data_IF_360718718410
#
_entry.id   IF_360718718410
#
_cell.length_a   1.000
_cell.length_b   1.000
_cell.length_c   1.000
_cell.angle_alpha   90.00
_cell.angle_beta   90.00
_cell.angle_gamma   90.00
#
_symmetry.space_group_name_H-M   'P 1'
#
loop_
_entity.id
_entity.type
_entity.pdbx_description
1 polymer ?
#
# COMPACT_ATOMS: atom_id res chain seq x y z
N UNK A 1 -14.70 17.07 16.77
CA UNK A 1 -15.13 17.65 15.66
C UNK A 1 -15.90 17.29 14.75
N UNK A 2 -17.00 17.78 13.70
CA UNK A 2 -18.49 17.46 13.40
C UNK A 2 -18.26 18.10 12.52
N UNK A 3 -18.48 16.73 10.89
CA UNK A 3 -18.22 17.42 9.68
C UNK A 3 -20.30 16.71 9.31
N UNK A 4 -20.47 18.36 8.76
CA UNK A 4 -21.77 18.75 8.57
C UNK A 4 -22.25 18.24 6.60
N UNK A 5 -23.09 17.50 6.38
CA UNK A 5 -24.18 17.48 5.34
C UNK A 5 -23.51 17.25 4.08
N UNK A 6 -22.49 15.99 4.56
CA UNK A 6 -21.69 15.36 3.55
C UNK A 6 -22.31 14.63 2.84
N UNK A 7 -21.23 14.47 1.53
CA UNK A 7 -21.67 12.91 0.65
C UNK A 7 -20.68 12.02 1.34
N UNK A 8 -21.15 11.14 2.50
CA UNK A 8 -20.05 10.36 3.17
C UNK A 8 -20.00 9.08 2.30
N UNK A 9 -19.33 8.53 2.46
CA UNK A 9 -19.00 7.15 2.30
C UNK A 9 -18.95 5.76 3.05
N UNK A 10 -20.40 5.20 3.26
CA UNK A 10 -20.85 4.57 4.31
C UNK A 10 -19.89 3.53 4.17
N UNK A 11 -19.74 2.64 5.21
CA UNK A 11 -19.12 1.20 5.69
C UNK A 11 -19.34 -0.24 4.52
N UNK A 12 -20.06 0.03 3.56
CA UNK A 12 -20.88 -0.69 1.95
C UNK A 12 -20.20 -0.31 1.46
N UNK A 13 -19.67 1.21 1.30
CA UNK A 13 -19.04 1.66 -0.31
C UNK A 13 -20.17 2.44 -1.22
N UNK A 14 -21.12 3.18 -0.27
CA UNK A 14 -21.97 3.72 -0.79
C UNK A 14 -22.41 5.33 -0.23
N UNK A 15 -22.63 5.98 -1.18
CA UNK A 15 -22.58 7.48 -0.76
C UNK A 15 -23.78 7.61 -0.30
N UNK A 16 -23.89 8.25 1.25
CA UNK A 16 -25.41 8.31 1.37
C UNK A 16 -25.04 10.22 1.79
N UNK A 17 -26.15 10.81 2.21
CA UNK A 17 -26.40 11.62 2.56
C UNK A 17 -25.89 12.16 4.50
N UNK A 18 -24.98 12.47 5.12
CA UNK A 18 -25.22 12.53 6.29
C UNK A 18 -23.96 13.03 7.29
N UNK A 19 -23.94 12.93 8.76
CA UNK A 19 -23.67 13.85 9.37
C UNK A 19 -21.67 13.00 9.85
N UNK A 20 -20.81 13.23 10.41
CA UNK A 20 -19.61 12.37 10.89
C UNK A 20 -19.30 13.12 12.04
N UNK A 21 -19.57 12.61 13.34
CA UNK A 21 -18.71 13.18 14.62
C UNK A 21 -17.60 12.23 15.37
N UNK A 22 -16.69 12.88 15.17
CA UNK A 22 -15.33 12.59 15.63
C UNK A 22 -15.20 12.83 17.41
N UNK A 23 -15.04 11.67 18.13
CA UNK A 23 -14.44 12.41 19.21
C UNK A 23 -13.15 11.22 19.74
N UNK A 24 -12.37 12.01 20.66
CA UNK A 24 -11.29 11.02 21.05
C UNK A 24 -9.80 10.57 20.01
N UNK A 25 -10.04 10.87 18.73
CA UNK A 25 -9.50 10.24 17.54
C UNK A 25 -9.88 9.09 17.13
N UNK A 26 -11.23 9.38 17.46
CA UNK A 26 -12.63 7.95 16.45
C UNK A 26 -13.60 8.45 15.95
N UNK A 27 -14.24 7.45 15.43
CA UNK A 27 -15.57 7.77 14.55
C UNK A 27 -16.47 7.47 15.53
N UNK A 28 -17.24 8.40 16.48
CA UNK A 28 -18.40 8.25 17.38
C UNK A 28 -19.43 8.11 17.24
N UNK A 29 -20.51 9.12 15.99
CA UNK A 29 -21.06 8.91 15.46
C UNK A 29 -21.60 8.99 13.73
N UNK A 30 -22.65 8.54 13.25
CA UNK A 30 -22.49 8.87 12.03
C UNK A 30 -24.13 8.55 11.83
N UNK A 31 -24.72 9.67 10.79
CA UNK A 31 -25.88 10.09 11.06
C UNK A 31 -26.82 11.65 10.76
N UNK A 32 -27.80 12.09 11.19
CA UNK A 32 -28.49 13.33 11.44
C UNK A 32 -27.58 13.69 13.10
N UNK A 33 -27.02 14.75 13.07
CA UNK A 33 -26.51 14.71 14.29
C UNK A 33 -26.71 16.32 14.43
N UNK A 34 -27.53 16.44 15.79
CA UNK A 34 -27.09 17.87 16.37
C UNK A 34 -25.89 19.27 16.57
N UNK A 35 -25.76 19.92 15.82
CA UNK A 35 -24.64 20.98 15.71
C UNK A 35 -24.07 21.40 17.09
N UNK A 36 -25.25 21.34 18.80
CA UNK A 36 -24.69 21.60 19.57
C UNK A 36 -23.95 20.28 19.80
N UNK A 37 -23.60 19.33 19.57
CA UNK A 37 -22.56 18.20 20.25
C UNK A 37 -21.47 18.67 19.75
N UNK A 38 -20.77 19.16 19.11
CA UNK A 38 -19.12 20.00 19.26
C UNK A 38 -19.18 21.71 19.00
N UNK A 39 -18.42 22.04 19.31
CA UNK A 39 -18.10 23.45 18.73
C UNK A 39 -16.88 23.63 17.33
N UNK A 40 -16.44 22.73 17.10
CA UNK A 40 -15.73 22.18 15.63
C UNK A 40 -16.65 21.86 15.08
N UNK A 41 -17.09 22.23 13.93
CA UNK A 41 -18.53 22.26 13.46
C UNK A 41 -17.54 22.40 12.09
N UNK A 42 -17.46 21.69 10.79
CA UNK A 42 -17.13 21.98 9.36
C UNK A 42 -18.25 22.01 8.44
N UNK A 43 -18.78 22.47 7.54
CA UNK A 43 -19.57 22.53 6.74
C UNK A 43 -18.91 21.56 5.15
N UNK A 44 -19.32 20.19 4.97
CA UNK A 44 -19.14 19.51 3.71
C UNK A 44 -20.06 19.44 2.96
N UNK A 45 -21.18 20.00 3.12
CA UNK A 45 -22.15 20.96 1.68
C UNK A 45 -21.38 20.45 0.38
N UNK A 46 -21.89 19.78 -0.46
CA UNK A 46 -21.54 18.96 -1.68
C UNK A 46 -19.83 18.21 -2.26
N UNK A 47 -19.80 18.02 -0.73
CA UNK A 47 -18.33 17.68 -0.78
C UNK A 47 -18.36 15.99 -0.17
N UNK A 48 -17.05 15.26 -1.06
CA UNK A 48 -16.77 13.83 -0.92
C UNK A 48 -16.34 13.61 1.14
N UNK A 49 -16.90 13.13 1.80
CA UNK A 49 -16.10 12.58 2.94
C UNK A 49 -16.19 10.84 2.95
N UNK A 50 -14.34 10.66 2.74
CA UNK A 50 -14.47 8.96 2.81
C UNK A 50 -13.23 8.71 3.76
N UNK A 51 -12.73 7.63 3.86
CA UNK A 51 -11.56 6.94 4.53
C UNK A 51 -10.47 7.51 4.16
N UNK A 52 -9.23 7.69 5.01
CA UNK A 52 -8.02 7.70 4.65
C UNK A 52 -7.72 6.74 4.03
N UNK A 53 -6.51 7.39 3.32
CA UNK A 53 -6.07 5.89 1.88
C UNK A 53 -4.67 5.40 3.03
N UNK A 54 -4.76 4.15 2.55
CA UNK A 54 -4.21 3.28 2.64
C UNK A 54 -3.10 2.81 1.99
N UNK A 55 -1.99 2.97 1.82
CA UNK A 55 -0.56 2.41 1.09
C UNK A 55 0.11 1.27 1.85
N UNK A 56 0.10 0.33 0.96
CA UNK A 56 0.59 -0.76 1.97
C UNK A 56 2.28 -1.10 1.07
N UNK A 57 2.18 -0.36 0.02
CA UNK A 57 3.53 -0.70 -0.85
C UNK A 57 3.85 0.98 -1.40
N UNK A 58 4.94 1.09 -0.36
CA UNK A 58 5.61 2.19 -0.81
C UNK A 58 7.18 2.67 -0.32
N UNK A 59 7.76 2.73 -1.15
CA UNK A 59 9.72 3.08 -0.80
C UNK A 59 9.93 4.04 -0.27
N UNK A 60 9.14 4.97 -0.79
CA UNK A 60 9.69 6.60 -0.50
C UNK A 60 8.94 7.78 -1.37
N UNK A 61 9.11 8.98 -1.01
CA UNK A 61 8.51 10.15 -1.63
C UNK A 61 9.44 11.03 -1.13
N UNK A 62 9.24 12.59 -1.64
CA UNK A 62 9.70 13.78 -1.05
C UNK A 62 11.20 14.02 -1.40
N UNK A 63 11.94 13.07 -2.14
CA UNK A 63 13.37 13.37 -1.62
C UNK A 63 14.19 11.89 -0.93
N UNK A 64 13.07 11.40 -0.30
CA UNK A 64 13.55 10.51 1.41
C UNK A 64 13.45 9.47 0.61
N UNK A 65 13.97 8.19 1.03
CA UNK A 65 13.28 6.30 1.25
C UNK A 65 13.33 5.71 2.67
N UNK A 66 12.80 4.97 2.37
CA UNK A 66 12.55 4.16 3.83
C UNK A 66 13.99 3.54 3.98
N UNK A 67 14.58 2.98 2.95
CA UNK A 67 15.97 2.23 3.31
C UNK A 67 17.40 3.67 3.56
N UNK A 68 16.91 4.72 3.30
CA UNK A 68 17.61 5.94 4.47
C UNK A 68 18.25 5.58 5.57
N UNK A 69 17.34 4.67 6.68
CA UNK A 69 17.62 4.26 8.04
C UNK A 69 17.95 5.32 8.55
N UNK A 70 16.93 6.49 8.55
CA UNK A 70 16.62 7.86 9.10
C UNK A 70 15.34 8.37 10.10
N UNK A 71 15.75 8.69 11.00
CA UNK A 71 14.32 9.31 11.24
C UNK A 71 13.83 10.52 10.38
N UNK A 72 14.84 11.39 10.01
CA UNK A 72 14.48 12.44 9.37
C UNK A 72 13.85 12.12 8.01
N UNK A 73 14.38 10.87 7.00
CA UNK A 73 13.88 10.41 5.98
C UNK A 73 11.89 9.70 6.02
N UNK A 74 11.87 9.40 7.53
CA UNK A 74 10.74 8.85 7.65
C UNK A 74 10.08 10.15 8.41
N UNK A 75 10.24 11.02 8.81
CA UNK A 75 9.57 12.45 8.94
C UNK A 75 9.17 13.12 7.80
N UNK A 76 9.66 13.08 6.81
CA UNK A 76 9.82 13.34 5.03
C UNK A 76 8.80 12.42 4.48
N UNK A 77 8.76 10.95 4.61
CA UNK A 77 7.57 10.14 3.96
C UNK A 77 6.39 10.63 4.65
N UNK A 78 5.93 10.21 6.05
CA UNK A 78 5.10 10.64 6.95
C UNK A 78 4.47 12.02 6.44
N UNK A 79 4.73 12.84 6.41
CA UNK A 79 4.79 14.39 5.78
C UNK A 79 4.29 14.14 4.17
N UNK A 80 5.07 13.71 3.56
CA UNK A 80 4.75 13.76 2.13
C UNK A 80 3.03 12.84 1.56
N UNK A 81 3.21 12.02 2.50
CA UNK A 81 2.35 10.95 2.20
C UNK A 81 0.48 11.53 3.04
N UNK A 82 0.84 11.91 4.39
CA UNK A 82 -0.16 12.74 4.98
C UNK A 82 -0.68 14.00 3.59
N UNK A 83 0.25 14.73 3.64
CA UNK A 83 -0.42 16.44 2.46
C UNK A 83 -1.25 15.17 1.27
N UNK A 84 -0.50 14.36 0.72
CA UNK A 84 -1.58 13.35 -0.35
C UNK A 84 -2.67 12.61 -0.17
N UNK A 85 -2.99 12.92 1.60
CA UNK A 85 -4.43 11.83 1.69
C UNK A 85 -4.12 10.72 2.69
N UNK A 86 -2.71 10.26 2.03
CA UNK A 86 -2.65 9.03 2.42
C UNK A 86 -2.54 8.83 4.19
N UNK A 87 -3.34 8.33 4.73
CA UNK A 87 -3.57 8.81 6.16
C UNK A 87 -2.55 7.55 7.19
N UNK A 88 -2.15 6.17 6.43
CA UNK A 88 -1.36 5.37 7.08
C UNK A 88 -0.80 4.56 5.69
N UNK A 89 0.33 4.13 6.08
CA UNK A 89 1.01 3.30 4.84
C UNK A 89 2.17 2.18 5.61
N UNK A 90 2.72 1.41 4.42
CA UNK A 90 3.93 0.37 5.22
C UNK A 90 4.60 0.98 4.88
N UNK A 91 6.23 0.79 5.43
CA UNK A 91 7.12 1.42 5.18
C UNK A 91 8.20 -0.10 4.48
N UNK A 92 8.18 0.28 3.06
CA UNK A 92 8.55 -0.97 2.04
C UNK A 92 9.79 -1.05 2.13
N UNK A 93 10.59 -1.94 2.31
CA UNK A 93 11.89 -1.79 2.15
C UNK A 93 12.17 -2.79 1.40
N UNK A 94 13.65 -2.43 0.42
CA UNK A 94 14.24 -3.43 -0.68
C UNK A 94 15.47 -4.54 -0.37
N UNK A 95 15.56 -5.52 -1.22
CA UNK A 95 16.42 -6.63 -1.20
C UNK A 95 18.21 -5.86 -0.68
N UNK A 96 18.14 -5.83 0.44
CA UNK A 96 19.30 -5.36 0.77
C UNK A 96 20.28 -6.10 1.76
N UNK A 97 21.70 -5.80 2.37
CA UNK A 97 22.43 -6.44 3.12
C UNK A 97 21.73 -6.64 4.49
N UNK A 98 21.98 -7.39 5.06
CA UNK A 98 21.17 -8.20 6.35
C UNK A 98 21.34 -6.94 7.44
N UNK A 99 22.53 -6.35 7.81
CA UNK A 99 23.03 -5.44 8.24
C UNK A 99 22.66 -3.96 8.11
N UNK A 100 22.36 -3.71 6.82
CA UNK A 100 20.98 -2.35 6.79
C UNK A 100 19.76 -2.42 7.05
N UNK A 101 19.31 -3.75 6.73
CA UNK A 101 17.34 -4.04 7.05
C UNK A 101 17.75 -4.19 8.67
N UNK A 102 18.62 -4.73 9.24
CA UNK A 102 18.57 -4.24 10.68
C UNK A 102 18.29 -3.10 11.28
N UNK A 103 19.34 -2.60 10.36
CA UNK A 103 19.01 -0.40 10.93
C UNK A 103 17.93 -0.20 10.18
N UNK A 104 17.09 -0.48 9.50
CA UNK A 104 15.62 0.27 8.64
C UNK A 104 15.01 0.12 9.64
N UNK A 105 14.79 -1.97 10.15
CA UNK A 105 13.66 -2.25 11.17
C UNK A 105 13.90 -1.20 12.60
N UNK A 106 14.74 -1.32 12.95
CA UNK A 106 15.19 -0.95 13.91
C UNK A 106 14.38 0.72 13.90
N UNK A 107 15.25 1.54 13.16
CA UNK A 107 14.77 2.75 12.83
C UNK A 107 13.21 3.18 13.17
N UNK A 108 12.58 2.54 11.88
CA UNK A 108 10.97 1.96 11.35
C UNK A 108 10.25 1.38 13.21
N UNK A 109 11.10 0.61 13.91
CA UNK A 109 10.40 0.43 15.31
C UNK A 109 10.55 1.54 16.31
N UNK A 110 11.74 2.36 16.60
CA UNK A 110 11.74 3.41 17.10
C UNK A 110 10.78 4.81 16.67
N UNK A 111 10.69 5.09 15.72
CA UNK A 111 9.73 6.18 15.13
C UNK A 111 8.40 5.35 15.14
N UNK A 112 7.84 4.28 14.89
CA UNK A 112 6.46 4.29 14.96
C UNK A 112 6.10 3.85 16.17
N UNK A 113 6.91 3.91 17.49
CA UNK A 113 6.66 3.90 19.19
C UNK A 113 6.51 5.94 19.32
N UNK A 114 6.99 6.60 18.45
CA UNK A 114 6.59 8.26 18.70
C UNK A 114 5.81 8.59 18.19
N UNK A 115 6.18 9.96 18.42
CA UNK A 115 4.98 11.09 17.39
C UNK A 115 5.36 10.58 16.10
N UNK A 116 4.63 11.20 15.38
CA UNK A 116 4.55 10.49 13.86
C UNK A 116 4.27 12.02 13.23
N UNK A 117 4.42 12.63 12.51
CA UNK A 117 5.03 14.10 12.02
C UNK A 117 3.69 14.30 11.04
N UNK A 118 3.03 13.29 10.28
CA UNK A 118 1.98 13.68 9.52
C UNK A 118 0.67 12.01 9.89
N UNK A 119 1.51 11.37 8.44
CA UNK A 119 0.18 9.44 7.98
C UNK A 119 1.19 8.97 9.37
N UNK A 120 0.58 7.89 9.58
CA UNK A 120 1.03 6.85 10.08
C UNK A 120 1.80 5.54 9.52
N UNK A 121 3.17 5.57 9.86
CA UNK A 121 4.04 4.09 9.37
C UNK A 121 2.56 3.18 10.25
N UNK A 122 2.18 1.96 9.65
CA UNK A 122 1.36 1.47 10.45
C UNK A 122 2.19 -0.10 10.49
N UNK A 123 3.58 -0.40 9.83
CA UNK A 123 4.25 -1.16 9.63
C UNK A 123 5.11 -1.42 8.85
N UNK A 124 5.72 -2.41 8.38
CA UNK A 124 6.49 -2.67 7.46
C UNK A 124 6.16 -3.91 6.70
N UNK A 125 6.51 -3.42 4.96
CA UNK A 125 6.19 -4.36 4.07
C UNK A 125 7.92 -4.73 3.75
N UNK A 126 8.13 -6.03 4.15
CA UNK A 126 9.42 -6.53 3.46
C UNK A 126 9.20 -7.43 1.98
N UNK A 127 9.80 -6.23 1.35
CA UNK A 127 9.76 -6.58 0.29
C UNK A 127 11.60 -7.04 -0.40
N UNK A 128 11.06 -8.49 -0.67
CA UNK A 128 12.51 -9.08 -0.64
C UNK A 128 13.35 -9.85 1.18
N UNK A 129 14.65 -10.37 0.71
CA UNK A 129 14.96 -10.52 -0.46
C UNK A 129 14.43 -11.65 -0.95
N UNK A 130 13.69 -12.69 -0.53
CA UNK A 130 13.00 -13.93 -1.49
C UNK A 130 12.78 -14.22 -2.78
N UNK A 131 13.61 -13.30 -3.63
CA UNK A 131 13.05 -13.06 -4.99
C UNK A 131 14.14 -14.06 -6.24
N UNK A 132 13.26 -14.50 -7.51
CA UNK A 132 13.62 -14.91 -8.41
C UNK A 132 14.34 -14.28 -8.98
N UNK A 133 16.20 -14.45 -8.94
CA UNK A 133 16.76 -13.65 -9.82
C UNK A 133 16.58 -13.56 -11.63
N UNK A 134 15.69 -14.34 -12.39
CA UNK A 134 14.88 -13.49 -13.17
C UNK A 134 14.18 -12.75 -13.40
N UNK A 135 13.88 -12.27 -12.12
CA UNK A 135 12.95 -11.41 -12.00
C UNK A 135 12.50 -10.48 -11.06
N UNK A 136 13.78 -10.30 -10.87
CA UNK A 136 14.47 -9.30 -9.51
C UNK A 136 14.19 -8.04 -9.89
N UNK A 137 13.53 -7.33 -11.50
CA UNK A 137 13.17 -6.01 -11.24
C UNK A 137 14.72 -4.82 -10.61
N UNK A 138 14.12 -3.76 -9.91
CA UNK A 138 15.17 -3.21 -9.64
C UNK A 138 15.71 -3.85 -8.51
N UNK A 139 15.41 -4.88 -7.87
CA UNK A 139 16.00 -5.72 -6.42
C UNK A 139 17.87 -5.28 -7.15
N UNK A 140 17.89 -5.83 -5.93
CA UNK A 140 19.87 -5.95 -5.58
C UNK A 140 19.78 -7.67 -5.97
N UNK A 141 20.46 -8.15 -6.91
CA UNK A 141 20.66 -9.19 -7.44
C UNK A 141 21.90 -10.39 -6.51
N UNK A 142 22.71 -9.82 -5.94
CA UNK A 142 24.12 -9.46 -4.93
C UNK A 142 23.26 -10.34 -3.38
N UNK A 143 22.00 -9.74 -3.22
CA UNK A 143 21.37 -9.50 -1.93
C UNK A 143 19.76 -10.59 -2.23
N UNK A 144 19.97 -10.91 -3.01
CA UNK A 144 18.93 -12.05 -3.19
C UNK A 144 19.33 -13.78 -2.50
N UNK A 145 18.07 -14.43 -1.29
CA UNK A 145 17.98 -15.12 -0.70
C UNK A 145 16.86 -16.13 -0.95
N UNK A 146 17.20 -17.51 -0.55
CA UNK A 146 16.12 -18.74 -0.16
C UNK A 146 15.36 -18.24 0.79
N UNK A 147 13.90 -18.28 0.62
CA UNK A 147 12.84 -18.35 2.48
C UNK A 147 13.72 -18.50 3.13
N UNK A 148 14.19 -18.20 4.19
CA UNK A 148 14.47 -18.39 5.51
C UNK A 148 13.66 -17.92 6.99
N UNK A 149 13.16 -18.83 7.58
CA UNK A 149 12.21 -18.70 8.58
C UNK A 149 13.39 -17.79 9.84
N UNK A 150 14.46 -18.13 9.92
CA UNK A 150 14.97 -17.66 10.94
C UNK A 150 15.68 -16.40 10.63
N UNK A 151 16.24 -15.74 9.36
CA UNK A 151 16.59 -14.27 8.99
C UNK A 151 15.24 -13.67 9.44
N UNK A 152 13.77 -13.94 8.65
CA UNK A 152 12.87 -13.20 8.70
C UNK A 152 12.32 -13.15 10.51
N UNK A 153 12.06 -14.19 10.91
CA UNK A 153 12.12 -13.92 12.43
C UNK A 153 13.11 -12.69 13.36
N UNK A 154 14.20 -12.83 12.86
CA UNK A 154 15.37 -12.01 13.64
C UNK A 154 14.95 -10.76 13.30
N UNK A 155 14.54 -10.57 12.10
CA UNK A 155 14.34 -8.72 11.61
C UNK A 155 13.30 -8.39 11.82
N UNK A 156 11.53 -9.43 12.06
CA UNK A 156 10.62 -9.26 12.72
C UNK A 156 10.81 -8.87 14.00
N UNK A 157 11.78 -9.72 14.57
CA UNK A 157 11.83 -9.42 16.20
C UNK A 157 12.54 -7.97 16.29
N UNK A 158 13.51 -7.61 15.58
CA UNK A 158 13.77 -5.90 15.58
C UNK A 158 12.94 -5.20 15.58
N UNK A 159 12.26 -4.95 14.81
CA UNK A 159 11.14 -4.09 14.41
C UNK A 159 9.71 -4.47 15.59
N UNK A 160 10.01 -5.39 16.89
CA UNK A 160 9.00 -5.65 17.87
C UNK A 160 7.93 -6.13 16.42
N UNK A 161 8.00 -6.87 15.89
CA UNK A 161 7.02 -7.41 15.26
C UNK A 161 5.58 -6.99 14.05
N UNK A 162 6.32 -5.67 13.80
CA UNK A 162 5.86 -4.53 13.40
C UNK A 162 5.87 -5.18 11.48
N UNK A 163 6.77 -6.52 10.98
CA UNK A 163 6.28 -6.77 9.78
C UNK A 163 4.45 -7.68 9.33
N UNK A 164 3.86 -6.37 8.08
CA UNK A 164 2.56 -6.79 7.81
C UNK A 164 2.48 -7.59 6.17
N UNK A 165 3.16 -7.23 5.59
CA UNK A 165 3.32 -8.53 4.57
C UNK A 165 5.28 -8.41 4.34
N UNK A 166 5.05 -9.55 3.89
CA UNK A 166 6.84 -10.01 3.66
C UNK A 166 6.37 -10.82 1.81
N UNK A 167 6.98 -10.61 0.84
CA UNK A 167 6.97 -10.81 -0.47
C UNK A 167 7.94 -11.62 -0.81
N UNK A 168 7.75 -12.59 -1.73
CA UNK A 168 8.16 -13.81 -1.78
C UNK A 168 8.05 -14.52 -3.06
N UNK A 169 9.26 -15.22 -3.77
CA UNK A 169 8.81 -16.10 -4.91
C UNK A 169 8.84 -17.31 -4.46
N UNK A 170 7.55 -18.17 -5.05
CA UNK A 170 6.95 -19.26 -4.13
C UNK A 170 7.87 -20.52 -5.12
N UNK A 171 8.47 -20.61 -6.01
CA UNK A 171 9.35 -21.58 -6.76
C UNK A 171 10.33 -21.83 -6.10
N UNK A 172 11.01 -21.39 -5.22
CA UNK A 172 12.44 -20.95 -4.64
C UNK A 172 12.10 -22.22 -3.58
N UNK A 173 13.51 -23.08 -3.18
CA UNK A 173 13.66 -23.64 -2.13
C UNK A 173 13.08 -23.27 -0.82
N UNK A 174 12.52 -24.65 -0.27
CA UNK A 174 12.26 -24.11 0.94
C UNK A 174 10.54 -23.04 1.11
N UNK A 175 10.24 -22.49 0.05
CA UNK A 175 9.10 -21.81 0.06
C UNK A 175 7.45 -21.67 0.44
N UNK A 176 7.66 -23.25 0.87
CA UNK A 176 5.90 -23.31 1.23
C UNK A 176 6.26 -23.88 2.81
N UNK A 177 7.60 -24.50 3.18
CA UNK A 177 8.05 -24.44 4.78
C UNK A 177 7.49 -23.08 5.37
N UNK A 178 8.63 -22.19 4.60
CA UNK A 178 8.64 -20.50 4.79
C UNK A 178 7.43 -19.88 5.40
N UNK A 179 6.22 -20.16 3.79
CA UNK A 179 4.78 -19.72 4.00
C UNK A 179 4.10 -20.45 5.27
N UNK A 180 4.08 -21.39 5.32
CA UNK A 180 3.17 -22.10 6.52
C UNK A 180 3.45 -22.06 8.08
N UNK A 181 5.12 -21.19 7.89
CA UNK A 181 5.78 -21.26 9.14
C UNK A 181 5.25 -19.82 9.55
N UNK A 182 4.96 -18.79 8.69
CA UNK A 182 4.83 -17.41 9.33
C UNK A 182 3.37 -16.75 8.69
N UNK A 183 2.76 -17.76 7.88
CA UNK A 183 1.42 -17.22 7.35
C UNK A 183 0.43 -16.90 8.62
N UNK A 184 0.63 -17.19 9.89
CA UNK A 184 -0.49 -16.83 10.91
C UNK A 184 -0.14 -15.53 11.41
N UNK A 185 1.41 -14.84 11.24
CA UNK A 185 1.84 -13.92 11.81
C UNK A 185 1.69 -12.51 10.94
N UNK A 186 2.09 -12.68 9.81
CA UNK A 186 1.44 -12.09 8.69
C UNK A 186 1.40 -12.12 7.38
N UNK A 187 1.07 -11.32 6.36
CA UNK A 187 0.74 -11.96 5.42
C UNK A 187 1.40 -11.81 3.99
N UNK A 188 1.55 -13.36 3.79
CA UNK A 188 2.53 -13.65 2.95
C UNK A 188 1.57 -13.21 1.35
N UNK A 189 3.01 -12.68 0.40
CA UNK A 189 2.49 -12.29 -0.78
C UNK A 189 3.94 -12.58 -1.48
N UNK A 190 2.96 -13.46 -2.90
CA UNK A 190 3.72 -13.80 -4.09
C UNK A 190 4.08 -12.82 -4.93
N UNK A 191 5.50 -12.57 -4.84
CA UNK A 191 6.04 -11.19 -6.18
C UNK A 191 7.54 -11.83 -6.19
N UNK A 192 7.77 -10.85 -7.34
CA UNK A 192 9.30 -11.03 -8.34
C UNK A 192 9.54 -12.59 -8.49
N UNK A 193 8.71 -13.12 -9.34
CA UNK A 193 8.82 -14.47 -9.29
C UNK A 193 8.26 -15.07 -10.60
N UNK A 194 8.91 -15.86 -11.47
CA UNK A 194 8.58 -16.91 -12.44
C UNK A 194 7.51 -18.05 -12.40
N UNK A 195 6.82 -18.00 -11.31
CA UNK A 195 6.12 -19.63 -10.74
C UNK A 195 4.84 -19.47 -11.87
N UNK A 196 4.71 -20.66 -12.06
CA UNK A 196 3.56 -21.29 -12.95
C UNK A 196 2.26 -21.19 -12.14
N UNK A 197 1.35 -21.47 -12.92
CA UNK A 197 0.18 -21.48 -12.39
C UNK A 197 0.30 -22.53 -10.67
N UNK A 198 0.55 -23.89 -11.19
CA UNK A 198 0.26 -24.69 -9.91
C UNK A 198 1.19 -24.52 -8.71
N UNK A 199 2.74 -23.81 -9.07
CA UNK A 199 3.61 -23.62 -7.69
C UNK A 199 2.69 -22.27 -7.25
N UNK A 200 2.24 -21.19 -8.11
CA UNK A 200 1.05 -20.08 -7.19
C UNK A 200 0.05 -20.97 -6.32
N UNK A 201 -0.65 -21.63 -7.31
CA UNK A 201 -1.79 -22.50 -6.64
C UNK A 201 -1.28 -23.14 -5.15
N UNK A 202 -0.21 -23.37 -5.43
CA UNK A 202 0.31 -24.57 -4.62
C UNK A 202 0.48 -23.37 -3.24
N UNK A 203 1.53 -22.55 -3.29
CA UNK A 203 1.75 -21.15 -2.21
C UNK A 203 0.63 -20.96 -1.67
N UNK A 204 -0.48 -20.51 -2.70
CA UNK A 204 -1.98 -19.95 -1.73
C UNK A 204 -2.79 -20.91 -1.01
N UNK A 205 -2.16 -22.17 -1.16
CA UNK A 205 -2.96 -23.63 -0.92
C UNK A 205 -2.21 -23.79 0.97
N UNK A 206 -1.22 -23.07 0.52
CA UNK A 206 0.07 -23.30 2.05
C UNK A 206 -0.24 -22.17 2.99
N UNK A 207 -0.87 -20.80 2.46
CA UNK A 207 -1.43 -20.05 3.06
C UNK A 207 -1.11 -18.61 2.54
N UNK A 208 0.00 -18.13 1.08
CA UNK A 208 -0.02 -17.42 0.53
C UNK A 208 -1.21 -16.59 0.45
N UNK A 209 -1.70 -15.27 0.71
CA UNK A 209 -3.30 -14.26 0.85
C UNK A 209 -2.94 -13.19 0.01
N UNK A 210 -1.90 -12.75 -0.60
CA UNK A 210 -1.46 -11.77 -1.23
C UNK A 210 -0.80 -11.87 -2.98
N UNK A 211 -1.02 -11.16 -4.03
CA UNK A 211 0.03 -11.04 -4.53
C UNK A 211 0.49 -9.31 -4.96
N UNK A 212 1.78 -9.21 -5.20
CA UNK A 212 2.60 -8.11 -4.91
C UNK A 212 2.22 -7.11 -6.28
N UNK A 213 2.11 -5.82 -7.02
CA UNK A 213 1.96 -5.62 -8.32
C UNK A 213 1.75 -6.45 -9.07
N UNK A 214 0.40 -6.83 -8.97
CA UNK A 214 0.50 -7.93 -10.02
C UNK A 214 0.27 -7.62 -11.77
N UNK A 215 1.03 -8.57 -12.78
CA UNK A 215 1.60 -8.57 -13.53
C UNK A 215 3.34 -7.35 -13.55
N UNK A 216 3.88 -7.23 -12.58
CA UNK A 216 5.30 -6.58 -13.05
C UNK A 216 6.14 -7.60 -12.12
N UNK A 217 7.14 -7.71 -12.78
CA UNK A 217 8.19 -8.66 -11.95
C UNK A 217 7.50 -10.33 -12.07
N UNK A 218 6.55 -10.73 -12.87
CA UNK A 218 6.26 -11.77 -12.83
C UNK A 218 5.56 -12.47 -14.66
N UNK A 219 5.61 -13.60 -14.73
CA UNK A 219 5.03 -14.09 -15.89
C UNK A 219 3.62 -13.40 -16.34
N UNK A 220 3.53 -13.14 -17.80
CA UNK A 220 2.23 -12.98 -18.03
C UNK A 220 0.96 -13.90 -18.00
N UNK A 221 -0.22 -13.69 -18.15
CA UNK A 221 -1.21 -14.34 -18.50
C UNK A 221 -1.42 -14.52 -20.23
N UNK A 222 -1.32 -15.99 -19.95
CA UNK A 222 -1.70 -16.25 -21.18
C UNK A 222 -2.21 -17.99 -21.35
N UNK A 223 -2.92 -17.81 -22.18
CA UNK A 223 -4.36 -19.02 -22.86
C UNK A 223 -4.17 -20.48 -22.50
N UNK A 224 -2.82 -20.67 -22.07
CA UNK A 224 -1.87 -22.39 -22.28
C UNK A 224 -0.82 -21.83 -21.19
N UNK A 225 -0.64 -20.67 -20.14
CA UNK A 225 -0.08 -20.49 -19.03
C UNK A 225 -0.22 -19.46 -18.45
N UNK A 226 -1.27 -19.40 -17.61
CA UNK A 226 -1.98 -18.41 -16.93
C UNK A 226 -1.17 -17.85 -15.61
N UNK A 227 -0.17 -18.14 -14.99
CA UNK A 227 0.69 -18.02 -14.29
C UNK A 227 -0.04 -17.61 -13.04
N UNK A 228 0.54 -16.68 -12.15
CA UNK A 228 0.26 -16.16 -10.67
C UNK A 228 -0.89 -15.53 -10.80
N UNK A 229 -1.29 -14.75 -12.07
CA UNK A 229 -2.31 -14.14 -12.34
C UNK A 229 -4.05 -15.03 -12.85
N UNK A 230 -3.65 -16.17 -13.55
CA UNK A 230 -4.66 -16.78 -13.45
C UNK A 230 -5.23 -17.48 -11.86
N UNK A 231 -4.18 -18.15 -10.95
CA UNK A 231 -3.88 -18.64 -9.90
C UNK A 231 -4.74 -17.70 -8.91
N UNK A 232 -4.68 -16.32 -9.12
CA UNK A 232 -4.89 -15.14 -7.81
C UNK A 232 -6.26 -14.94 -8.64
N UNK A 233 -7.01 -14.96 -9.69
CA UNK A 233 -7.95 -15.19 -10.30
C UNK A 233 -8.98 -16.07 -9.95
N UNK A 234 -8.66 -17.35 -9.84
CA UNK A 234 -9.18 -18.48 -9.44
C UNK A 234 -9.35 -18.85 -7.84
N UNK A 235 -8.90 -17.48 -6.97
CA UNK A 235 -8.71 -17.91 -5.29
C UNK A 235 -9.21 -16.33 -4.72
N UNK A 236 -9.08 -16.61 -3.29
CA UNK A 236 -9.58 -15.27 -2.64
C UNK A 236 -8.39 -14.91 -2.59
N UNK A 237 -7.20 -14.48 -2.90
CA UNK A 237 -6.31 -13.66 -2.86
C UNK A 237 -6.51 -11.98 -3.15
N UNK A 238 -5.53 -11.23 -2.35
CA UNK A 238 -6.03 -10.10 -2.45
C UNK A 238 -5.08 -9.93 -3.89
N UNK A 239 -4.84 -8.45 -4.71
CA UNK A 239 -3.57 -7.91 -5.33
C UNK A 239 -3.42 -6.63 -5.39
N UNK A 240 -2.19 -6.57 -5.12
CA UNK A 240 -1.31 -4.81 -5.27
C UNK A 240 -1.82 -4.43 -7.11
N UNK A 241 -1.80 -3.39 -7.18
CA UNK A 241 -2.02 -2.64 -8.76
C UNK A 241 -1.35 -1.37 -8.56
N UNK A 242 -0.33 -1.08 -9.19
CA UNK A 242 -0.02 0.36 -9.71
C UNK A 242 -0.55 0.92 -10.35
N UNK A 243 -1.41 1.73 -10.66
CA UNK A 243 -2.30 2.65 -11.15
C UNK A 243 -2.31 3.98 -11.85
N UNK A 244 -1.07 4.04 -12.39
CA UNK A 244 -0.25 5.51 -12.50
C UNK A 244 -0.23 5.24 -14.17
N UNK A 245 -0.79 4.25 -14.77
CA UNK A 245 -0.72 4.57 -16.38
C UNK A 245 0.68 3.84 -17.03
N UNK A 246 1.96 4.11 -16.26
CA UNK A 246 3.08 3.69 -16.89
C UNK A 246 3.70 2.42 -16.83
N UNK A 247 3.05 1.38 -15.56
CA UNK A 247 3.26 0.51 -15.22
C UNK A 247 2.45 -0.50 -16.05
N UNK A 248 1.29 -0.66 -15.96
CA UNK A 248 -0.16 -1.12 -16.51
C UNK A 248 -1.06 -0.18 -17.45
N UNK A 249 -1.10 -0.72 -18.93
CA UNK A 249 -1.78 -0.51 -19.50
C UNK A 249 -3.72 -0.23 -19.03
N UNK A 250 -4.14 0.60 -19.32
CA UNK A 250 -5.35 1.37 -19.07
C UNK A 250 -6.56 -0.16 -19.13
N UNK A 251 -6.34 -0.40 -20.26
CA UNK A 251 -7.19 -1.84 -20.68
C UNK A 251 -7.05 -3.39 -19.94
N UNK A 252 -5.71 -3.39 -19.34
CA UNK A 252 -5.07 -4.51 -18.39
C UNK A 252 -5.59 -4.00 -17.12
N UNK A 253 -5.66 -3.02 -16.71
CA UNK A 253 -6.16 -2.46 -14.62
C UNK A 253 -7.46 -3.00 -15.33
N UNK A 254 -8.56 -2.52 -16.51
CA UNK A 254 -9.74 -2.85 -15.75
C UNK A 254 -9.98 -4.02 -16.13
N UNK A 255 -9.45 -5.13 -17.10
CA UNK A 255 -9.06 -6.99 -17.42
C UNK A 255 -8.86 -6.79 -15.99
N UNK A 256 -7.77 -6.19 -14.50
CA UNK A 256 -7.20 -6.82 -13.07
C UNK A 256 -8.69 -7.03 -12.62
N UNK A 257 -9.33 -5.41 -12.34
CA UNK A 257 -10.59 -5.37 -12.00
C UNK A 257 -11.93 -6.35 -11.76
N UNK A 258 -12.13 -6.62 -12.93
CA UNK A 258 -13.06 -7.32 -13.31
C UNK A 258 -12.46 -9.54 -13.12
N UNK A 259 -11.53 -9.37 -13.07
CA UNK A 259 -10.68 -10.78 -12.75
C UNK A 259 -10.65 -11.14 -11.34
N UNK A 260 -10.39 -9.69 -10.34
CA UNK A 260 -10.08 -9.82 -8.62
C UNK A 260 -11.44 -9.61 -8.59
N UNK A 261 -12.77 -9.32 -8.55
CA UNK A 261 -13.72 -9.18 -7.92
C UNK A 261 -14.01 -8.26 -7.00
N UNK A 262 -13.23 -7.21 -6.14
CA UNK A 262 -13.56 -6.68 -5.50
C UNK A 262 -12.08 -6.88 -4.64
N UNK A 263 -10.89 -7.85 -4.95
CA UNK A 263 -9.74 -7.67 -4.20
C UNK A 263 -8.71 -7.17 -4.29
N UNK A 264 -8.62 -5.96 -5.60
CA UNK A 264 -7.57 -5.15 -5.91
C UNK A 264 -7.13 -3.90 -4.99
N UNK A 265 -6.28 -4.03 -4.36
CA UNK A 265 -5.37 -3.14 -3.27
C UNK A 265 -4.41 -2.15 -4.92
N UNK A 266 -4.78 -1.10 -4.42
CA UNK A 266 -4.15 0.14 -5.22
C UNK A 266 -3.32 0.31 -4.13
N UNK A 267 -2.28 0.60 -4.99
CA UNK A 267 -0.54 0.60 -4.36
C UNK A 267 -0.03 2.05 -5.08
N UNK A 268 1.00 2.32 -4.48
CA UNK A 268 1.67 3.73 -5.22
C UNK A 268 2.88 3.05 -5.67
N UNK A 269 3.42 1.95 -4.94
CA UNK A 269 5.04 1.55 -5.45
C UNK A 269 5.99 3.22 -5.58
N UNK A 270 6.10 3.64 -4.64
CA UNK A 270 6.10 5.17 -4.74
C UNK A 270 7.92 4.99 -4.21
N UNK A 271 8.67 5.93 -5.49
CA UNK A 271 9.63 5.77 -4.67
C UNK A 271 10.66 7.10 -4.57
N UNK A 272 11.39 7.60 -3.93
CA UNK A 272 11.96 8.77 -3.27
C UNK A 272 11.71 10.19 -4.48
N UNK A 273 11.83 9.48 -5.41
CA UNK A 273 11.36 10.90 -6.64
C UNK A 273 9.77 11.54 -6.59
N UNK A 274 8.97 10.24 -5.95
CA UNK A 274 7.82 11.25 -6.12
C UNK A 274 7.39 12.45 -5.33
N UNK A 275 6.78 12.95 -5.81
CA UNK A 275 6.34 14.92 -5.41
C UNK A 275 7.76 15.56 -6.06
N UNK A 276 8.49 15.14 -7.03
CA UNK A 276 10.15 15.52 -7.09
C UNK A 276 9.83 15.83 -8.67
N UNK A 277 10.88 16.74 -9.26
CA UNK A 277 10.99 17.44 -10.20
C UNK A 277 11.86 15.99 -11.45
N UNK A 278 11.47 16.30 -12.57
CA UNK A 278 12.46 15.07 -13.32
C UNK A 278 14.21 14.97 -12.69
N UNK A 279 14.95 14.29 -12.95
CA UNK A 279 16.22 13.74 -12.29
C UNK A 279 16.59 12.77 -11.88
N UNK A 280 17.72 12.69 -11.45
CA UNK A 280 18.84 11.84 -10.65
C UNK A 280 17.78 11.41 -9.44
N UNK A 281 17.82 10.13 -8.86
CA UNK A 281 17.30 9.27 -7.46
C UNK A 281 18.54 8.10 -7.39
N UNK A 282 17.87 7.97 -6.23
CA UNK A 282 18.39 6.44 -5.92
C UNK A 282 17.10 5.43 -4.87
N UNK A 283 16.91 4.33 -5.65
CA UNK A 283 16.18 2.96 -4.85
C UNK A 283 17.25 1.64 -4.52
N UNK A 284 17.26 1.69 -3.07
CA UNK A 284 17.95 0.24 -2.54
C UNK A 284 19.01 0.34 -3.49
N UNK A 285 19.93 1.78 -3.15
CA UNK A 285 21.30 2.10 -3.40
C UNK A 285 21.90 2.10 -4.68
N UNK A 286 20.74 2.26 -6.03
CA UNK A 286 21.13 1.85 -7.06
C UNK A 286 20.48 3.05 -8.06
N UNK A 287 21.17 3.89 -8.89
CA UNK A 287 20.46 4.74 -9.55
C UNK A 287 19.51 4.79 -10.41
N UNK A 288 18.88 5.70 -10.31
CA UNK A 288 17.34 5.73 -11.14
C UNK A 288 16.92 7.26 -11.97
N UNK A 289 16.63 7.22 -13.25
CA UNK A 289 16.55 8.16 -13.79
C UNK A 289 15.07 8.56 -13.79
N UNK A 290 14.47 9.64 -13.70
CA UNK A 290 12.77 9.96 -13.62
C UNK A 290 12.93 11.15 -14.85
N UNK A 291 12.18 10.71 -15.81
CA UNK A 291 11.43 11.67 -16.59
C UNK A 291 10.11 11.31 -16.92
N UNK A 292 9.48 12.85 -17.03
CA UNK A 292 8.15 12.03 -17.43
C UNK A 292 7.26 11.03 -16.45
N UNK A 293 7.64 11.18 -15.06
CA UNK A 293 6.85 10.38 -14.57
C UNK A 293 7.31 8.84 -14.51
N UNK A 294 8.08 8.69 -15.53
CA UNK A 294 8.69 7.06 -15.54
C UNK A 294 9.87 7.08 -14.66
N UNK A 295 10.19 6.75 -13.83
CA UNK A 295 11.58 6.14 -13.38
C UNK A 295 12.51 4.38 -13.89
N UNK A 296 13.29 4.70 -14.08
CA UNK A 296 13.84 3.60 -14.55
C UNK A 296 15.70 3.51 -14.24
N UNK A 297 15.80 2.43 -13.84
CA UNK A 297 17.59 2.15 -14.02
C UNK A 297 18.17 2.10 -15.30
N UNK A 298 19.34 2.14 -15.51
CA UNK A 298 20.28 2.79 -16.78
C UNK A 298 19.98 1.70 -17.91
N UNK A 299 19.79 0.30 -17.91
CA UNK A 299 19.34 -0.46 -18.75
C UNK A 299 17.87 -0.50 -18.97
N UNK A 300 17.26 0.43 -18.63
CA UNK A 300 15.46 1.27 -19.25
C UNK A 300 14.63 0.39 -18.26
N UNK A 301 15.35 -0.52 -16.80
CA UNK A 301 14.23 -1.43 -16.17
C UNK A 301 13.02 -0.49 -15.30
N UNK A 302 12.00 -0.37 -15.72
CA UNK A 302 11.45 0.09 -13.66
C UNK A 302 11.94 0.12 -12.88
N UNK A 303 11.88 0.80 -12.43
CA UNK A 303 12.15 1.32 -10.61
C UNK A 303 11.36 1.93 -10.09
N UNK A 304 9.93 1.03 -9.41
CA UNK A 304 9.63 1.95 -8.44
C UNK A 304 8.68 3.08 -9.77
N UNK A 305 7.66 3.71 -8.80
CA UNK A 305 6.76 4.73 -9.44
C UNK A 305 7.27 6.08 -8.82
N UNK A 306 6.85 7.23 -9.64
CA UNK A 306 6.94 8.76 -9.37
C UNK A 306 5.44 9.05 -8.98
N UNK A 307 4.93 8.17 -8.72
CA UNK A 307 3.12 8.56 -8.53
C UNK A 307 2.80 8.62 -6.59
N UNK A 308 1.69 8.94 -6.46
CA UNK A 308 0.99 8.70 -5.48
C UNK A 308 -0.44 7.93 -5.14
N UNK A 309 -0.73 7.31 -4.30
CA UNK A 309 -1.73 6.56 -4.00
C UNK A 309 -3.12 7.05 -4.98
N UNK A 310 -3.09 8.51 -4.40
CA UNK A 310 -4.42 9.43 -4.56
C UNK A 310 -4.07 9.76 -5.81
N UNK A 311 -3.01 9.81 -6.73
CA UNK A 311 -3.35 10.37 -8.05
C UNK A 311 -3.65 8.65 -8.64
N UNK A 312 -3.24 7.52 -7.99
CA UNK A 312 -3.91 6.06 -8.43
C UNK A 312 -5.07 5.90 -8.29
N UNK A 313 -5.39 6.81 -7.49
CA UNK A 313 -7.29 6.57 -7.45
C UNK A 313 -8.14 7.31 -8.55
N UNK A 314 -7.51 9.11 -8.80
CA UNK A 314 -7.69 9.81 -10.11
C UNK A 314 -7.67 8.88 -11.02
N UNK A 315 -7.03 8.21 -11.20
CA UNK A 315 -6.38 7.42 -12.33
C UNK A 315 -7.29 6.35 -12.77
N UNK A 316 -7.56 5.32 -11.94
CA UNK A 316 -8.32 4.13 -11.54
C UNK A 316 -9.46 4.92 -12.06
N UNK A 317 -10.27 5.95 -11.86
CA UNK A 317 -11.41 6.71 -12.03
C UNK A 317 -11.43 7.20 -13.22
N UNK A 318 -10.55 7.47 -13.75
CA UNK A 318 -10.14 8.34 -15.07
C UNK A 318 -10.22 6.77 -16.18
N UNK A 319 -9.87 5.52 -16.10
CA UNK A 319 -9.79 4.67 -16.46
C UNK A 319 -10.91 3.55 -16.23
N UNK A 320 -12.02 4.33 -15.93
CA UNK A 320 -13.56 3.88 -16.23
C UNK A 320 -14.04 3.03 -14.89
N UNK A 321 -12.90 3.12 -13.58
CA UNK A 321 -12.61 1.72 -12.65
C UNK A 321 -14.09 3.15 -12.23
N UNK A 322 -15.17 2.26 -11.32
CA UNK A 322 -16.16 3.43 -9.94
C UNK A 322 -15.34 3.66 -9.09
N UNK A 323 -15.65 5.48 -9.00
CA UNK A 323 -15.06 5.62 -8.05
C UNK A 323 -15.08 4.95 -6.62
N UNK A 324 -16.73 4.51 -6.18
CA UNK A 324 -16.20 4.10 -4.92
C UNK A 324 -15.99 2.43 -5.15
N UNK A 325 -15.10 2.07 -6.22
CA UNK A 325 -14.65 0.86 -6.38
C UNK A 325 -12.96 1.46 -5.94
N UNK A 326 -12.65 2.73 -6.96
CA UNK A 326 -11.07 2.62 -6.54
C UNK A 326 -11.02 3.34 -4.96
N UNK A 327 -11.77 4.03 -4.37
CA UNK A 327 -11.88 4.18 -3.08
C UNK A 327 -11.87 3.35 -2.27
N UNK A 328 -12.76 1.95 -2.25
CA UNK A 328 -12.24 0.93 -1.51
C UNK A 328 -11.01 -0.20 -1.47
N UNK A 329 -10.71 0.30 -2.76
CA UNK A 329 -9.14 -0.44 -3.21
C UNK A 329 -7.70 -0.11 -2.84
N UNK A 330 -8.17 1.46 -2.50
CA UNK A 330 -7.73 2.15 -1.58
C UNK A 330 -7.36 2.31 0.24
N UNK A 331 -8.14 2.22 0.78
CA UNK A 331 -8.48 2.23 1.83
C UNK A 331 -8.97 0.51 2.49
N UNK A 332 -10.15 -0.11 2.20
CA UNK A 332 -10.67 -0.98 3.15
C UNK A 332 -9.91 -2.43 2.46
N UNK A 333 -9.58 -2.47 1.36
CA UNK A 333 -8.91 -3.75 0.71
C UNK A 333 -7.68 -4.15 1.32
N UNK A 334 -6.69 -2.59 0.83
CA UNK A 334 -5.25 -3.43 1.51
C UNK A 334 -5.33 -3.24 3.01
N UNK A 335 -6.23 -2.23 3.97
CA UNK A 335 -6.04 -2.43 5.42
C UNK A 335 -7.00 -4.28 5.96
N UNK A 336 -7.79 -4.29 4.89
CA UNK A 336 -8.19 -5.79 5.28
C UNK A 336 -6.86 -6.67 4.66
N UNK A 337 -6.11 -6.29 3.94
CA UNK A 337 -5.08 -7.55 3.10
C UNK A 337 -3.67 -7.50 4.42
N UNK A 338 -3.53 -6.58 4.96
CA UNK A 338 -2.81 -6.59 6.62
C UNK A 338 -3.43 -6.56 7.96
N UNK A 339 -4.65 -7.33 7.97
CA UNK A 339 -5.34 -7.83 8.95
C UNK A 339 -5.66 -6.63 9.96
N UNK A 340 -5.99 -4.98 9.38
CA UNK A 340 -6.04 -4.21 10.37
C UNK A 340 -7.61 -2.98 9.83
N UNK A 341 -8.41 -4.04 9.22
CA UNK A 341 -9.95 -3.57 8.43
C UNK A 341 -10.55 -2.87 9.72
N UNK A 342 -10.32 -4.02 11.02
CA UNK A 342 -11.17 -3.32 12.45
C UNK A 342 -10.58 -1.87 13.19
N UNK A 343 -9.57 -1.47 12.44
CA UNK A 343 -8.82 -0.41 13.08
C UNK A 343 -9.13 1.14 12.13
N UNK A 344 -8.67 0.47 10.49
CA UNK A 344 -8.78 1.77 9.41
C UNK A 344 -9.18 1.07 8.26
N UNK A 345 -9.69 2.21 7.04
CA UNK A 345 -9.38 1.49 6.19
C UNK A 345 -11.44 2.03 5.57
N UNK A 346 -12.29 2.43 6.66
CA UNK A 346 -13.41 2.72 6.43
C UNK A 346 -13.85 3.43 7.31
N UNK A 347 -15.19 4.12 7.14
CA UNK A 347 -15.81 4.82 7.79
C UNK A 347 -16.93 4.29 9.05
N UNK A 348 -16.55 3.55 9.78
CA UNK A 348 -17.40 2.93 11.01
C UNK A 348 -16.96 3.53 12.29
N UNK A 349 -18.33 2.91 13.18
CA UNK A 349 -18.19 3.75 14.32
C UNK A 349 -17.38 2.43 15.51
N UNK A 350 -16.36 3.62 16.29
CA UNK A 350 -14.86 2.98 16.53
C UNK A 350 -13.77 3.11 16.29
N UNK A 351 -13.64 2.82 14.96
CA UNK A 351 -12.50 3.05 13.99
C UNK A 351 -11.97 4.56 14.01
N UNK A 352 -10.47 4.23 13.81
CA UNK A 352 -9.50 5.35 13.67
C UNK A 352 -10.22 6.69 12.90
N UNK A 353 -10.24 7.71 13.55
CA UNK A 353 -10.73 9.33 12.50
C UNK A 353 -9.66 9.42 11.75
N UNK A 354 -9.40 8.70 10.63
CA UNK A 354 -8.64 8.91 8.94
C UNK A 354 -9.75 9.12 8.54
N UNK A 355 -9.55 10.37 7.70
CA UNK A 355 -11.24 11.00 7.08
C UNK A 355 -10.40 12.06 5.69
N UNK A 356 -10.40 11.71 4.69
CA UNK A 356 -10.66 13.01 3.81
C UNK A 356 -11.61 13.53 3.66
N UNK A 357 -11.57 15.30 3.28
CA UNK A 357 -12.90 16.30 2.57
C UNK A 357 -12.04 16.27 1.44
N UNK A 358 -13.07 15.85 -0.31
CA UNK A 358 -12.67 16.12 -1.03
C UNK A 358 -13.75 16.75 -1.91
N UNK A 359 -13.07 17.85 -3.02
CA UNK A 359 -14.65 18.35 -3.62
C UNK A 359 -15.38 17.29 -4.81
N UNK A 360 -16.06 17.38 -5.53
CA UNK A 360 -16.47 16.64 -6.75
C UNK A 360 -15.43 15.78 -8.10
N UNK A 361 -14.15 17.17 -7.78
CA UNK A 361 -13.61 17.10 -9.06
C UNK A 361 -11.76 15.84 -8.31
N UNK A 362 -12.27 15.59 -7.25
CA UNK A 362 -11.53 14.55 -6.43
C UNK A 362 -10.16 15.46 -6.05
N UNK A 363 -10.29 16.75 -6.05
CA UNK A 363 -9.41 17.58 -5.18
C UNK A 363 -9.35 17.46 -3.83
N UNK A 364 -7.92 17.40 -3.04
CA UNK A 364 -8.32 17.22 -1.50
C UNK A 364 -8.34 18.59 -1.14
N UNK A 365 -9.29 18.71 0.03
CA UNK A 365 -9.60 20.37 0.92
C UNK A 365 -9.14 20.18 2.38
N UNK A 366 -9.38 18.80 3.45
CA UNK A 366 -8.76 18.03 4.45
C UNK A 366 -8.28 16.97 4.34
N UNK A 367 -6.93 16.83 5.34
CA UNK A 367 -7.13 15.81 5.96
C UNK A 367 -6.95 15.63 7.18
N UNK A 368 -7.65 14.50 7.93
CA UNK A 368 -7.90 14.35 9.20
C UNK A 368 -7.20 12.74 9.51
N UNK A 369 -6.71 13.03 10.69
CA UNK A 369 -5.79 11.71 11.03
C UNK A 369 -6.30 11.15 12.74
N UNK A 370 -6.62 10.64 13.07
CA UNK A 370 -6.85 10.07 14.27
C UNK A 370 -7.80 11.51 14.93
N UNK A 371 -8.61 11.93 14.21
CA UNK A 371 -9.33 13.36 14.68
C UNK A 371 -8.70 14.98 14.68
N UNK A 372 -7.31 14.60 14.00
CA UNK A 372 -6.78 16.15 13.64
C UNK A 372 -6.94 16.35 12.25
N UNK A 373 -6.89 17.56 12.55
CA UNK A 373 -6.85 18.38 11.10
C UNK A 373 -5.59 18.73 10.92
N UNK A 374 -4.66 18.08 9.86
CA UNK A 374 -3.19 18.38 9.80
C UNK A 374 -2.94 18.77 8.33
#
# INVERSE_FOLDING_TARGET
>A
MLLKNADLLDKSFRFIKADLLIKNGKIAEIGEIDSSLDNDVIDCSGKYVIPGLVDIHTHGCGGSDTCDASKEALDVLSKTQGDAGITSFCATTMTLPEADLEKIFSIIKDYMSGEQKKANIIGINMEGPFFNASKKGAQRGDCLKTPDVKFFTHLNSISNNAVKLVDMAPELDGSMEFIRAVKDDVTVSIGHTAADYDIATKAIRNGATHITHLYNAMNGLTHRAPGVIGAASDSNVTTELICDGIHIDASAIRAAFKLMDGRVCLISDSMSATGMPNGEYELGGQKVFVKDKKATLIDGTIAGSSTNLMDCVRKAVSFGIPLTTAIKSATFNPAKAIKMENKIGSLDINLDADVLVMDKDLALEKVIIKGICK
#
